data_IF_723504477128
#
_entry.id   IF_723504477128
#
_cell.length_a   1.000
_cell.length_b   1.000
_cell.length_c   1.000
_cell.angle_alpha   90.00
_cell.angle_beta   90.00
_cell.angle_gamma   90.00
#
_symmetry.space_group_name_H-M   'P 1'
#
loop_
_entity.id
_entity.type
_entity.pdbx_description
1 polymer ?
#
# COMPACT_ATOMS: atom_id res chain seq x y z
N UNK A 1 -11.21 39.51 11.56
CA UNK A 1 -11.53 37.76 11.70
C UNK A 1 -11.80 37.08 9.90
N UNK A 2 -11.16 36.29 9.94
CA UNK A 2 -11.80 34.98 8.50
C UNK A 2 -11.56 33.46 9.05
N UNK A 3 -12.38 32.97 9.37
CA UNK A 3 -12.57 31.39 9.50
C UNK A 3 -12.17 30.79 8.05
N UNK A 4 -11.71 30.33 7.07
CA UNK A 4 -11.48 29.17 5.99
C UNK A 4 -11.54 27.85 6.24
N UNK A 5 -12.46 26.83 5.26
CA UNK A 5 -12.40 25.74 5.58
C UNK A 5 -12.77 25.35 4.22
N UNK A 6 -12.04 24.18 3.75
CA UNK A 6 -11.83 23.65 2.06
C UNK A 6 -12.30 21.85 2.37
N UNK A 7 -13.08 21.60 2.21
CA UNK A 7 -13.19 19.94 2.23
C UNK A 7 -13.23 19.59 0.90
N UNK A 8 -12.11 18.62 0.95
CA UNK A 8 -12.23 17.88 -0.52
C UNK A 8 -12.31 16.59 -0.40
N UNK A 9 -12.64 15.68 -0.98
CA UNK A 9 -13.46 14.59 -1.41
C UNK A 9 -13.16 13.53 -2.86
N UNK A 10 -12.12 12.60 -2.61
CA UNK A 10 -11.48 12.15 -4.01
C UNK A 10 -12.11 10.94 -4.10
N UNK A 11 -12.46 9.86 -5.06
CA UNK A 11 -12.06 8.72 -5.38
C UNK A 11 -11.57 8.55 -6.13
N UNK A 12 -10.66 7.32 -6.63
CA UNK A 12 -9.77 7.01 -8.41
C UNK A 12 -9.89 5.76 -8.17
N UNK A 13 -10.49 4.96 -9.20
CA UNK A 13 -10.52 3.34 -9.47
C UNK A 13 -9.83 3.12 -11.04
N UNK A 14 -8.88 2.74 -10.37
CA UNK A 14 -7.61 2.42 -11.51
C UNK A 14 -7.57 0.82 -11.99
N UNK A 15 -7.98 0.73 -13.45
CA UNK A 15 -8.21 -1.26 -13.51
C UNK A 15 -6.52 -1.28 -13.64
N UNK A 16 -6.41 -2.79 -13.73
CA UNK A 16 -4.55 -3.04 -13.84
C UNK A 16 -4.98 -3.40 -14.87
N UNK A 17 -3.69 -3.75 -16.16
CA UNK A 17 -3.59 -4.23 -17.07
C UNK A 17 -4.03 -5.59 -17.11
N UNK A 18 -3.64 -6.70 -16.40
CA UNK A 18 -4.28 -7.86 -16.24
C UNK A 18 -5.23 -8.16 -15.75
N UNK A 19 -6.78 -8.69 -16.69
CA UNK A 19 -8.14 -9.15 -15.77
C UNK A 19 -8.00 -8.85 -14.55
N UNK A 20 -8.90 -8.43 -13.22
CA UNK A 20 -9.07 -8.80 -12.25
C UNK A 20 -8.31 -8.21 -11.50
N UNK A 21 -7.17 -7.11 -11.94
CA UNK A 21 -6.53 -6.74 -11.04
C UNK A 21 -7.09 -5.01 -11.01
N UNK A 22 -6.72 -4.62 -10.51
CA UNK A 22 -6.74 -3.16 -10.27
C UNK A 22 -6.43 -2.44 -8.58
N UNK A 23 -6.25 -0.40 -8.95
CA UNK A 23 -5.94 0.02 -7.74
C UNK A 23 -7.83 0.79 -7.23
N UNK A 24 -8.30 0.74 -6.03
CA UNK A 24 -9.41 1.87 -5.74
C UNK A 24 -8.69 2.83 -4.84
N UNK A 25 -8.78 3.88 -4.66
CA UNK A 25 -8.08 4.88 -3.65
C UNK A 25 -9.29 5.79 -3.15
N UNK A 26 -9.49 5.99 -2.08
CA UNK A 26 -10.68 6.76 -1.58
C UNK A 26 -9.90 8.09 -0.43
N UNK A 27 -10.26 9.29 -0.80
CA UNK A 27 -9.57 10.52 0.25
C UNK A 27 -9.99 11.29 0.52
N UNK A 28 -10.51 11.71 1.98
CA UNK A 28 -10.86 12.81 2.29
C UNK A 28 -9.63 13.60 2.79
N UNK A 29 -9.54 15.04 2.32
CA UNK A 29 -8.97 16.41 3.37
C UNK A 29 -9.99 17.31 3.50
N UNK A 30 -9.56 17.92 5.10
CA UNK A 30 -10.20 18.81 5.53
C UNK A 30 -9.13 19.85 5.73
N UNK A 31 -8.84 21.11 5.23
CA UNK A 31 -8.07 21.95 5.46
C UNK A 31 -9.20 23.55 6.28
N UNK A 32 -8.62 23.66 7.69
CA UNK A 32 -9.27 24.79 8.44
C UNK A 32 -8.29 26.00 8.56
N UNK A 33 -8.44 26.96 8.63
CA UNK A 33 -7.76 27.93 8.84
C UNK A 33 -8.82 29.11 9.31
N UNK A 34 -7.95 29.65 10.56
CA UNK A 34 -8.39 30.67 11.46
C UNK A 34 -7.53 31.96 11.45
N UNK A 35 -7.88 32.97 11.50
CA UNK A 35 -6.81 34.41 11.06
C UNK A 35 -7.60 35.14 12.23
N UNK A 36 -7.04 35.93 13.45
CA UNK A 36 -7.65 37.15 13.86
C UNK A 36 -6.19 37.55 14.74
N UNK A 37 -6.24 38.99 14.42
CA UNK A 37 -5.65 39.73 14.55
C UNK A 37 -3.97 39.42 14.40
N UNK A 38 -3.05 39.15 15.48
CA UNK A 38 -1.98 38.11 15.58
C UNK A 38 -2.07 37.30 15.32
N UNK A 39 -3.01 36.30 15.64
CA UNK A 39 -2.58 34.83 15.09
C UNK A 39 -3.39 34.34 14.39
N UNK A 40 -2.81 33.21 13.25
CA UNK A 40 -2.89 32.43 12.81
C UNK A 40 -3.22 31.13 13.15
N UNK A 41 -4.06 30.02 12.74
CA UNK A 41 -4.45 28.89 13.20
C UNK A 41 -4.52 28.16 12.02
N UNK A 42 -3.95 27.01 11.65
CA UNK A 42 -4.50 26.10 11.02
C UNK A 42 -4.68 24.62 11.39
N UNK A 43 -5.12 23.63 10.65
CA UNK A 43 -5.67 22.55 10.97
C UNK A 43 -5.57 22.00 9.03
N UNK A 44 -4.95 20.68 8.91
CA UNK A 44 -5.30 19.91 7.87
C UNK A 44 -4.94 18.59 8.31
N UNK A 45 -6.53 18.13 8.24
CA UNK A 45 -6.54 16.32 8.07
C UNK A 45 -7.04 15.94 7.00
N UNK A 46 -5.95 14.80 6.71
CA UNK A 46 -6.02 13.69 5.81
C UNK A 46 -6.36 12.23 6.00
N UNK A 47 -7.21 12.11 5.18
CA UNK A 47 -7.95 10.13 5.39
C UNK A 47 -7.50 9.60 3.52
N UNK A 48 -6.61 8.80 3.86
CA UNK A 48 -6.63 7.95 2.53
C UNK A 48 -6.91 6.30 2.94
N UNK A 49 -7.28 5.92 2.14
CA UNK A 49 -7.99 4.46 1.93
C UNK A 49 -7.22 4.18 0.43
N UNK A 50 -6.49 3.18 0.61
CA UNK A 50 -6.27 2.39 -0.70
C UNK A 50 -6.00 0.79 -0.73
N UNK A 51 -7.05 0.57 -1.76
CA UNK A 51 -6.68 -0.92 -1.89
C UNK A 51 -6.05 -1.55 -3.03
N UNK A 52 -5.15 -2.61 -2.93
CA UNK A 52 -4.78 -2.89 -4.45
C UNK A 52 -5.29 -4.26 -4.15
N UNK A 53 -5.48 -4.43 -5.37
CA UNK A 53 -6.03 -6.04 -5.80
C UNK A 53 -5.63 -6.57 -7.05
N UNK A 54 -4.60 -8.09 -7.13
CA UNK A 54 -3.49 -8.19 -7.85
C UNK A 54 -4.50 -9.46 -8.43
N UNK A 55 -3.84 -9.74 -9.75
CA UNK A 55 -4.89 -11.04 -10.95
C UNK A 55 -4.77 -12.11 -10.52
N UNK A 56 -5.65 -12.76 -10.61
CA UNK A 56 -5.72 -14.48 -10.65
C UNK A 56 -5.00 -15.26 -11.82
N UNK A 57 -4.84 -14.17 -13.08
CA UNK A 57 -4.47 -14.15 -14.45
C UNK A 57 -3.05 -14.56 -14.10
N UNK A 58 -2.24 -13.95 -12.72
CA UNK A 58 -0.81 -13.42 -12.82
C UNK A 58 -0.15 -12.38 -13.71
N UNK A 59 1.02 -12.42 -13.76
CA UNK A 59 1.81 -11.55 -14.39
C UNK A 59 1.75 -11.44 -16.26
N UNK A 60 1.37 -10.44 -16.61
CA UNK A 60 2.15 -10.75 -18.18
C UNK A 60 3.04 -10.58 -18.45
N UNK A 61 3.66 -11.00 -17.50
CA UNK A 61 5.78 -11.33 -18.02
C UNK A 61 5.62 -12.95 -18.18
N UNK A 62 4.55 -13.28 -17.72
CA UNK A 62 4.46 -14.94 -17.61
C UNK A 62 3.93 -15.55 -19.41
N UNK A 63 2.90 -14.84 -19.62
CA UNK A 63 2.09 -14.88 -20.90
C UNK A 63 3.37 -14.21 -22.08
N UNK A 64 4.07 -13.66 -22.25
CA UNK A 64 4.91 -12.92 -23.21
C UNK A 64 5.87 -14.47 -23.17
N UNK A 65 5.92 -14.75 -22.36
CA UNK A 65 7.21 -16.08 -22.22
C UNK A 65 6.67 -17.83 -23.10
N UNK A 66 5.66 -17.36 -23.05
CA UNK A 66 4.45 -18.78 -23.61
C UNK A 66 4.83 -18.86 -25.04
N UNK A 67 5.14 -20.05 -25.32
CA UNK A 67 4.53 -20.36 -27.00
C UNK A 67 3.16 -20.06 -27.36
N UNK A 68 2.55 -18.89 -28.12
CA UNK A 68 1.26 -18.87 -28.82
C UNK A 68 0.39 -20.46 -29.34
N UNK A 69 1.18 -21.15 -29.92
CA UNK A 69 0.54 -22.47 -30.05
C UNK A 69 0.46 -23.85 -28.81
N UNK A 70 0.80 -23.32 -27.52
CA UNK A 70 0.47 -24.62 -26.48
C UNK A 70 -1.30 -24.49 -26.52
N UNK A 71 -1.46 -25.67 -26.13
CA UNK A 71 -3.23 -25.92 -26.47
C UNK A 71 -3.42 -25.73 -24.86
N UNK A 72 -4.26 -24.92 -24.16
CA UNK A 72 -4.44 -24.28 -23.13
C UNK A 72 -5.66 -25.36 -22.38
N UNK A 73 -6.14 -25.81 -23.39
CA UNK A 73 -7.65 -26.76 -22.75
C UNK A 73 -7.48 -27.89 -23.42
N UNK A 74 -8.23 -28.97 -22.38
CA UNK A 74 -8.65 -30.07 -22.37
C UNK A 74 -9.61 -30.43 -23.84
N UNK A 75 -10.11 -31.70 -24.02
CA UNK A 75 -10.94 -31.97 -25.31
C UNK A 75 -12.44 -31.65 -24.76
N UNK A 76 -12.50 -31.32 -23.16
CA UNK A 76 -13.79 -30.70 -22.87
C UNK A 76 -13.54 -29.32 -22.76
N UNK A 77 -12.93 -28.60 -22.99
CA UNK A 77 -12.80 -27.09 -22.51
C UNK A 77 -11.97 -26.86 -21.74
N UNK A 78 -11.65 -27.79 -20.64
CA UNK A 78 -11.45 -27.34 -19.20
C UNK A 78 -9.95 -26.60 -19.28
N UNK A 79 -9.18 -25.61 -18.62
CA UNK A 79 -7.67 -24.92 -18.70
C UNK A 79 -7.11 -26.38 -18.30
N UNK A 80 -6.06 -26.69 -18.80
CA UNK A 80 -5.11 -27.77 -18.28
C UNK A 80 -4.26 -27.37 -17.17
N UNK A 81 -3.79 -28.12 -16.55
CA UNK A 81 -2.45 -27.44 -15.28
C UNK A 81 -1.48 -27.10 -16.05
N UNK A 82 -0.72 -28.08 -16.78
CA UNK A 82 0.04 -27.89 -17.81
C UNK A 82 0.12 -27.60 -18.94
N UNK A 83 1.07 -27.04 -19.75
CA UNK A 83 1.09 -26.72 -21.69
C UNK A 83 1.67 -27.55 -22.46
N UNK A 84 2.99 -27.73 -21.66
CA UNK A 84 3.78 -28.88 -21.82
C UNK A 84 4.79 -29.07 -21.09
N UNK A 85 5.60 -30.19 -21.47
CA UNK A 85 6.58 -31.26 -20.79
C UNK A 85 7.99 -31.03 -21.09
N UNK A 86 9.32 -30.00 -21.01
CA UNK A 86 10.37 -30.46 -21.68
C UNK A 86 10.88 -31.48 -20.64
N UNK A 87 11.93 -32.76 -21.39
CA UNK A 87 12.90 -33.19 -20.84
C UNK A 87 14.07 -32.83 -20.94
N UNK A 88 15.05 -32.01 -20.44
CA UNK A 88 16.48 -31.56 -20.39
C UNK A 88 17.47 -32.54 -20.61
N UNK A 89 17.95 -32.39 -22.08
CA UNK A 89 19.56 -32.99 -22.71
C UNK A 89 20.46 -33.29 -21.69
N UNK A 90 20.99 -34.33 -21.17
CA UNK A 90 21.76 -35.30 -20.79
C UNK A 90 21.51 -36.27 -20.09
N UNK A 91 22.15 -37.30 -19.36
CA UNK A 91 22.16 -38.01 -18.58
C UNK A 91 21.47 -37.81 -17.09
N UNK A 92 20.36 -37.75 -16.83
CA UNK A 92 20.10 -37.16 -15.40
C UNK A 92 19.07 -36.11 -15.70
N UNK A 93 18.84 -35.80 -17.01
CA UNK A 93 17.95 -34.70 -17.18
C UNK A 93 16.93 -34.64 -16.24
N UNK A 94 16.56 -33.41 -16.20
CA UNK A 94 15.10 -33.22 -15.13
C UNK A 94 13.88 -32.61 -16.01
N UNK A 95 12.70 -32.83 -15.56
CA UNK A 95 11.49 -32.45 -16.59
C UNK A 95 11.39 -30.72 -16.09
N UNK A 96 11.37 -29.87 -17.21
CA UNK A 96 10.34 -28.46 -16.92
C UNK A 96 9.03 -28.74 -17.23
N UNK A 97 8.21 -28.72 -16.74
CA UNK A 97 6.86 -28.45 -16.47
C UNK A 97 6.91 -27.15 -17.41
N UNK A 98 5.86 -26.78 -18.17
CA UNK A 98 5.51 -25.10 -18.23
C UNK A 98 4.13 -25.33 -18.25
N UNK A 99 3.85 -24.39 -16.98
CA UNK A 99 2.42 -24.37 -16.37
C UNK A 99 1.86 -23.63 -17.39
N UNK A 100 0.32 -23.64 -17.25
CA UNK A 100 -1.07 -22.65 -17.69
C UNK A 100 -1.13 -21.91 -16.64
N UNK A 101 -1.05 -20.57 -16.77
CA UNK A 101 -1.77 -19.56 -15.83
C UNK A 101 -2.78 -19.47 -15.96
N UNK A 102 -3.66 -19.76 -16.53
CA UNK A 102 -5.20 -19.53 -16.63
C UNK A 102 -5.93 -20.75 -16.13
N UNK A 103 -5.07 -21.37 -15.85
CA UNK A 103 -5.71 -22.48 -14.98
C UNK A 103 -5.86 -22.34 -13.23
N UNK A 104 -5.13 -21.45 -12.68
CA UNK A 104 -5.04 -20.64 -11.43
C UNK A 104 -6.55 -20.20 -11.25
N UNK A 105 -7.23 -19.28 -12.75
CA UNK A 105 -9.23 -18.98 -12.73
C UNK A 105 -9.73 -19.61 -11.84
N UNK A 106 -9.61 -20.71 -11.77
CA UNK A 106 -10.50 -21.79 -11.46
C UNK A 106 -10.33 -22.13 -9.45
N UNK A 107 -9.33 -21.99 -9.34
CA UNK A 107 -8.71 -22.08 -8.28
C UNK A 107 -9.23 -21.08 -7.12
N UNK A 108 -9.42 -20.99 -5.88
CA UNK A 108 -9.72 -20.11 -4.70
C UNK A 108 -8.36 -19.36 -4.88
N UNK A 109 -8.38 -18.36 -4.46
CA UNK A 109 -7.16 -17.22 -4.76
C UNK A 109 -7.94 -16.05 -3.69
N UNK A 110 -6.56 -15.29 -3.23
CA UNK A 110 -7.10 -13.98 -2.52
C UNK A 110 -5.67 -13.54 -2.95
N UNK A 111 -5.58 -12.26 -3.35
CA UNK A 111 -3.93 -11.65 -3.14
C UNK A 111 -4.67 -9.91 -3.70
N UNK A 112 -4.51 -9.38 -2.26
CA UNK A 112 -4.85 -7.61 -2.09
C UNK A 112 -3.80 -7.13 -0.91
N UNK A 113 -3.89 -6.15 -1.04
CA UNK A 113 -3.20 -5.15 -0.32
C UNK A 113 -4.29 -4.08 -0.03
N UNK A 114 -4.26 -3.11 1.21
CA UNK A 114 -4.94 -2.34 1.66
C UNK A 114 -4.54 -1.32 2.54
N UNK A 115 -4.31 -0.10 2.31
CA UNK A 115 -3.38 0.91 3.06
C UNK A 115 -4.13 1.83 3.26
N UNK A 116 -4.54 2.09 5.04
CA UNK A 116 -5.46 3.22 5.36
C UNK A 116 -4.61 4.21 6.16
N UNK A 117 -4.48 5.51 6.02
CA UNK A 117 -3.79 6.34 6.50
C UNK A 117 -4.46 7.46 7.28
N UNK A 118 -4.15 8.12 8.33
CA UNK A 118 -4.58 9.34 8.64
C UNK A 118 -3.71 10.19 8.78
N UNK A 119 -3.37 11.36 8.75
CA UNK A 119 -2.88 12.85 9.09
C UNK A 119 -3.22 13.48 9.45
N UNK A 120 -2.93 14.24 10.27
CA UNK A 120 -3.68 15.69 11.30
C UNK A 120 -2.32 16.38 11.55
N UNK A 121 -2.17 17.56 10.89
CA UNK A 121 -1.15 18.62 11.07
C UNK A 121 -1.94 19.76 11.80
N UNK A 122 -1.47 20.51 13.21
CA UNK A 122 -1.54 21.40 13.73
C UNK A 122 -0.64 22.62 13.61
N UNK A 123 -0.84 23.84 12.95
CA UNK A 123 0.10 25.08 12.99
C UNK A 123 -0.80 26.18 13.75
N UNK A 124 -0.03 26.81 14.39
CA UNK A 124 -0.21 27.98 14.71
C UNK A 124 0.50 28.87 15.07
N UNK A 125 0.63 30.04 13.90
CA UNK A 125 1.08 31.40 14.41
C UNK A 125 0.94 32.10 15.09
N UNK A 126 1.76 32.98 15.74
CA UNK A 126 1.56 34.59 16.77
C UNK A 126 2.51 35.70 15.88
N UNK A 127 2.23 36.77 15.78
CA UNK A 127 2.88 38.18 15.26
C UNK A 127 3.39 38.92 16.75
N UNK A 128 4.06 38.20 17.69
CA UNK A 128 4.32 39.31 18.65
C UNK A 128 4.37 40.81 18.73
N UNK A 129 5.36 40.41 17.83
CA UNK A 129 5.52 41.98 17.06
C UNK A 129 5.75 41.84 15.98
N UNK A 130 6.05 43.05 15.04
CA UNK A 130 5.91 43.24 13.89
C UNK A 130 7.13 42.55 12.94
N UNK A 131 8.06 42.63 13.66
CA UNK A 131 9.31 41.90 13.62
C UNK A 131 9.63 40.48 14.47
N UNK A 132 8.75 40.56 15.44
CA UNK A 132 9.18 38.48 15.79
C UNK A 132 7.93 38.00 15.52
N UNK A 133 8.29 36.40 15.19
CA UNK A 133 7.10 35.95 15.13
C UNK A 133 7.33 34.61 15.91
N UNK A 134 6.69 33.64 16.20
CA UNK A 134 6.48 32.85 17.18
C UNK A 134 5.88 31.46 16.58
N UNK A 135 6.28 30.35 16.30
CA UNK A 135 4.93 29.23 16.11
C UNK A 135 5.29 27.81 16.64
N UNK A 136 4.18 27.19 16.63
CA UNK A 136 3.83 26.04 17.04
C UNK A 136 3.43 25.23 16.23
N UNK A 137 3.94 23.41 15.61
CA UNK A 137 3.17 23.05 15.38
C UNK A 137 2.72 21.94 15.87
N UNK A 138 2.34 20.77 15.56
CA UNK A 138 1.96 19.06 16.22
C UNK A 138 1.60 18.40 14.61
N UNK A 139 2.33 17.40 14.52
CA UNK A 139 1.48 16.62 13.61
C UNK A 139 1.40 15.10 13.99
N UNK A 140 0.44 14.21 13.87
CA UNK A 140 0.19 12.96 13.79
C UNK A 140 -0.05 11.75 12.59
N UNK A 141 0.53 11.10 12.77
CA UNK A 141 0.41 10.22 11.49
C UNK A 141 -0.32 8.72 12.01
N UNK A 142 -1.10 8.53 11.51
CA UNK A 142 -1.39 7.03 12.09
C UNK A 142 -1.91 6.20 10.78
N UNK A 143 -1.20 5.37 10.23
CA UNK A 143 -1.16 3.99 9.40
C UNK A 143 -1.96 2.88 9.64
N UNK A 144 -2.16 1.80 8.89
CA UNK A 144 -2.61 0.64 9.26
C UNK A 144 -2.36 0.30 7.51
N UNK A 145 -1.39 -1.15 7.09
CA UNK A 145 -1.42 -2.04 6.32
C UNK A 145 -1.55 -3.26 6.80
N UNK A 146 -2.13 -4.04 5.30
CA UNK A 146 -2.69 -5.24 5.44
C UNK A 146 -2.63 -5.86 4.13
N UNK A 147 -1.78 -6.96 3.85
CA UNK A 147 -1.53 -7.70 2.60
C UNK A 147 -1.98 -8.89 3.03
N UNK A 148 -2.82 -9.81 2.29
CA UNK A 148 -3.13 -11.33 2.36
C UNK A 148 -3.34 -11.93 1.18
N UNK A 149 -2.10 -12.75 1.29
CA UNK A 149 -2.24 -14.23 -0.29
C UNK A 149 -2.45 -15.39 0.29
N UNK A 150 -3.83 -15.88 -0.61
CA UNK A 150 -3.91 -17.54 -0.04
C UNK A 150 -3.72 -18.01 -1.58
N UNK A 151 -3.38 -19.22 -1.35
CA UNK A 151 -3.58 -20.04 -3.12
C UNK A 151 -3.27 -21.32 -2.42
N UNK A 152 -4.99 -21.85 -3.02
CA UNK A 152 -5.26 -23.26 -3.43
C UNK A 152 -3.96 -23.86 -3.29
N UNK A 153 -4.28 -25.35 -2.58
CA UNK A 153 -3.46 -26.82 -2.73
C UNK A 153 -3.67 -26.80 -4.62
N UNK A 154 -4.42 -26.83 -5.41
CA UNK A 154 -4.53 -26.86 -6.85
C UNK A 154 -3.42 -25.63 -7.52
N UNK A 155 -3.26 -24.89 -7.15
CA UNK A 155 -2.40 -24.05 -7.60
C UNK A 155 -1.58 -24.45 -8.24
N UNK A 156 -0.99 -23.75 -9.94
CA UNK A 156 0.22 -24.43 -10.15
C UNK A 156 1.64 -24.36 -9.62
N UNK A 157 1.84 -23.87 -8.84
CA UNK A 157 3.00 -23.14 -7.37
C UNK A 157 3.08 -24.87 -7.07
N UNK A 158 2.40 -25.53 -6.97
CA UNK A 158 2.17 -26.63 -6.06
C UNK A 158 2.35 -28.02 -6.72
N UNK A 159 2.07 -28.11 -8.01
CA UNK A 159 2.75 -28.89 -8.92
C UNK A 159 3.83 -29.98 -8.93
N UNK A 160 5.13 -29.49 -8.70
CA UNK A 160 5.72 -29.92 -8.24
C UNK A 160 6.29 -30.86 -7.05
N UNK A 161 5.12 -30.46 -5.98
CA UNK A 161 5.36 -30.61 -4.36
C UNK A 161 4.34 -32.00 -4.50
N UNK A 162 4.75 -33.14 -3.86
CA UNK A 162 3.95 -34.49 -4.01
C UNK A 162 3.37 -34.53 -2.65
N UNK A 163 4.05 -33.89 -1.52
CA UNK A 163 3.57 -33.96 -0.01
C UNK A 163 2.08 -32.72 -0.19
N UNK A 164 1.32 -33.70 0.34
CA UNK A 164 -0.09 -32.87 0.69
C UNK A 164 -0.10 -31.68 1.62
N UNK A 165 0.41 -31.85 2.78
CA UNK A 165 0.69 -31.35 3.95
C UNK A 165 1.88 -30.30 3.47
N UNK A 166 2.10 -30.09 2.39
CA UNK A 166 2.57 -28.84 1.97
C UNK A 166 2.11 -27.91 0.77
N UNK A 167 0.85 -28.43 0.15
CA UNK A 167 0.19 -27.92 -0.65
C UNK A 167 -0.70 -27.09 -0.01
N UNK A 168 -0.49 -25.66 -0.98
CA UNK A 168 -1.95 -24.41 -0.48
C UNK A 168 -0.90 -23.86 0.28
N UNK A 169 -0.83 -22.26 0.35
CA UNK A 169 -0.79 -21.13 1.31
C UNK A 169 -1.25 -20.68 1.48
N UNK A 170 -1.44 -19.85 2.94
CA UNK A 170 -1.70 -18.38 3.12
C UNK A 170 -0.73 -17.49 3.68
N UNK A 171 -0.34 -16.10 3.30
CA UNK A 171 0.09 -15.07 4.01
C UNK A 171 -0.73 -14.42 4.48
N UNK A 172 -0.44 -13.35 5.75
CA UNK A 172 -1.30 -12.16 5.76
C UNK A 172 -0.20 -11.55 6.61
N UNK A 173 0.25 -10.38 6.13
CA UNK A 173 1.16 -9.34 7.15
C UNK A 173 -0.40 -8.11 7.73
N UNK A 174 0.35 -7.72 8.59
CA UNK A 174 -0.51 -6.49 9.05
C UNK A 174 0.87 -5.70 10.02
N UNK A 175 0.11 -4.45 9.02
CA UNK A 175 1.59 -3.31 10.04
C UNK A 175 0.76 -2.34 10.97
N UNK A 176 1.25 -1.94 11.77
CA UNK A 176 0.77 -0.44 12.29
C UNK A 176 1.53 1.01 12.64
N UNK A 177 1.39 1.56 11.80
CA UNK A 177 2.23 2.60 12.35
C UNK A 177 1.85 3.84 12.85
N UNK A 178 2.77 4.20 13.73
CA UNK A 178 1.98 5.73 14.65
C UNK A 178 3.39 6.73 14.90
N UNK A 179 2.95 7.90 13.91
CA UNK A 179 4.08 8.80 14.26
C UNK A 179 3.97 10.03 14.53
N UNK A 180 4.49 10.66 15.48
CA UNK A 180 3.66 11.99 15.94
C UNK A 180 5.22 13.29 16.17
N UNK A 181 4.95 14.59 15.76
CA UNK A 181 5.82 15.55 15.77
C UNK A 181 5.23 16.08 16.88
N UNK A 182 6.22 17.62 17.38
CA UNK A 182 6.19 18.83 17.93
C UNK A 182 7.33 19.87 17.64
N UNK A 183 6.56 21.01 16.89
CA UNK A 183 8.14 22.06 16.96
C UNK A 183 7.71 22.62 17.15
N UNK A 184 8.41 24.26 17.74
CA UNK A 184 7.95 25.23 18.08
C UNK A 184 9.29 26.20 17.48
N UNK A 185 9.18 27.16 16.76
CA UNK A 185 9.76 27.77 16.42
C UNK A 185 9.80 29.45 16.34
N UNK A 186 11.12 30.74 16.44
CA UNK A 186 10.74 31.61 16.65
C UNK A 186 11.59 32.34 15.44
N UNK A 187 11.30 33.50 14.95
CA UNK A 187 12.27 34.57 13.66
C UNK A 187 11.84 35.88 14.49
N UNK A 188 13.13 36.45 14.47
CA UNK A 188 12.99 38.21 14.31
C UNK A 188 13.82 38.39 13.42
N UNK A 189 13.44 39.79 12.79
CA UNK A 189 13.80 40.11 11.78
C UNK A 189 13.65 42.07 12.10
N UNK A 190 15.54 42.52 11.89
CA UNK A 190 15.43 43.03 12.05
C UNK A 190 16.05 44.43 10.98
N UNK A 191 15.27 45.40 10.54
CA UNK A 191 15.91 46.64 9.79
C UNK A 191 16.15 47.62 10.40
N UNK A 192 17.65 48.15 10.12
CA UNK A 192 17.91 49.81 10.37
C UNK A 192 18.66 50.46 9.44
N UNK A 193 18.54 50.82 8.57
CA UNK A 193 18.92 51.64 7.42
C UNK A 193 19.53 51.04 6.43
N UNK A 194 20.49 50.39 6.03
CA UNK A 194 21.11 49.40 5.36
C UNK A 194 21.35 47.97 5.85
N UNK A 195 21.21 47.88 7.04
CA UNK A 195 21.34 46.94 8.16
C UNK A 195 20.10 45.89 8.49
N UNK A 196 20.54 44.41 7.99
CA UNK A 196 19.58 43.63 7.60
C UNK A 196 19.60 42.52 8.88
N UNK A 197 19.28 42.38 10.39
CA UNK A 197 19.42 40.93 11.23
C UNK A 197 18.18 40.17 10.93
N UNK A 198 18.69 38.67 10.46
CA UNK A 198 17.66 37.91 10.39
C UNK A 198 18.05 36.75 11.64
N UNK A 199 17.71 36.71 12.58
CA UNK A 199 17.50 35.28 13.62
C UNK A 199 16.64 34.43 13.70
N UNK A 200 16.77 33.32 13.87
CA UNK A 200 15.53 31.88 13.25
C UNK A 200 16.11 30.99 14.20
N UNK A 201 14.89 30.36 14.91
CA UNK A 201 15.46 29.47 16.39
C UNK A 201 14.28 28.48 15.94
N UNK A 202 14.58 27.25 15.99
CA UNK A 202 14.22 25.72 15.64
C UNK A 202 13.92 24.94 16.75
N UNK A 203 12.90 24.06 17.61
CA UNK A 203 13.60 22.99 17.64
C UNK A 203 12.00 22.00 17.66
N UNK A 204 12.48 20.78 17.40
CA UNK A 204 11.80 19.91 17.07
C UNK A 204 11.74 18.73 18.09
N UNK A 205 10.59 17.88 18.34
CA UNK A 205 10.88 16.43 18.68
C UNK A 205 9.68 15.57 17.88
N UNK A 206 10.30 14.32 17.64
CA UNK A 206 9.17 13.56 17.19
C UNK A 206 9.31 12.13 17.69
N UNK A 207 8.45 11.43 17.33
CA UNK A 207 8.37 9.93 17.48
C UNK A 207 7.65 8.72 16.49
N UNK A 208 8.88 7.94 16.30
CA UNK A 208 8.03 7.00 14.93
C UNK A 208 7.54 5.36 15.72
N UNK A 209 6.62 4.83 15.96
CA UNK A 209 6.44 3.65 16.57
C UNK A 209 5.71 3.08 15.16
N UNK A 210 6.58 1.86 14.63
CA UNK A 210 5.98 0.99 13.52
C UNK A 210 5.92 -0.93 14.25
N UNK A 211 4.83 -1.51 14.19
CA UNK A 211 4.51 -2.50 14.56
C UNK A 211 3.89 -3.52 13.51
N UNK A 212 4.74 -4.61 13.09
CA UNK A 212 4.41 -5.55 12.11
C UNK A 212 4.52 -7.07 12.63
N UNK A 213 3.41 -7.34 11.67
CA UNK A 213 3.02 -9.09 12.55
C UNK A 213 2.79 -10.14 10.98
N UNK A 214 3.24 -11.20 11.12
CA UNK A 214 3.75 -11.93 9.75
C UNK A 214 2.94 -13.03 10.18
N UNK A 215 1.85 -13.26 9.76
CA UNK A 215 1.40 -14.88 9.51
C UNK A 215 1.96 -15.76 8.38
N UNK A 216 2.25 -16.99 8.45
CA UNK A 216 2.61 -18.16 7.01
C UNK A 216 1.55 -19.07 7.91
N UNK A 217 1.24 -19.75 6.58
CA UNK A 217 1.02 -21.31 6.88
C UNK A 217 0.95 -21.66 5.52
N UNK A 218 0.99 -23.12 5.50
CA UNK A 218 1.24 -24.09 4.61
C UNK A 218 0.50 -25.59 4.59
N UNK A 219 -0.11 -26.14 3.78
CA UNK A 219 -0.94 -27.26 4.25
C UNK A 219 -2.46 -26.99 4.11
N UNK A 220 -3.29 -26.49 3.25
CA UNK A 220 -4.37 -26.55 3.20
C UNK A 220 -5.02 -27.89 2.96
N UNK A 221 -5.84 -28.70 3.21
CA UNK A 221 -6.52 -30.14 2.72
C UNK A 221 -7.61 -29.43 1.90
N UNK A 222 -8.25 -28.21 2.05
CA UNK A 222 -9.32 -27.97 1.64
C UNK A 222 -9.05 -26.52 1.17
N UNK A 223 -9.91 -26.03 0.19
CA UNK A 223 -9.91 -24.63 -0.24
C UNK A 223 -10.72 -23.61 0.45
N UNK A 224 -11.55 -24.12 1.58
CA UNK A 224 -11.89 -23.50 2.95
C UNK A 224 -11.16 -22.52 4.00
N UNK A 225 -10.56 -21.52 3.47
CA UNK A 225 -9.59 -20.75 4.14
C UNK A 225 -10.51 -19.66 4.81
N UNK A 226 -12.05 -19.96 4.15
CA UNK A 226 -12.69 -18.17 5.00
C UNK A 226 -13.54 -18.47 5.99
N UNK A 227 -13.69 -19.48 6.39
CA UNK A 227 -14.90 -19.78 7.42
C UNK A 227 -14.19 -19.95 8.67
#
# INVERSE_FOLDING_TARGET
EALRYNLGINYSREPGVMKESGRNSMGLNLSLQYRRKKWNIQNQLSLTNVRGDNSPYGSFSQYTKLNPYYRKTDENGRYTSLLDQKKLPGEGGGTVNIVNPLYNLYQKYKDFTENFSVVDNFNIECAILENLRVSAGASITKGTSRMEVFKSMNHTDFLPETDLTRKGSYSKSTGDNVSWSVNASVSYNYTKDKHLLSLFGRWNVDENKNNSVDLSAMGFPNDNMDD
#
